data_IF_799501644249
#
_entry.id   IF_799501644249
#
_cell.length_a   1.000
_cell.length_b   1.000
_cell.length_c   1.000
_cell.angle_alpha   90.00
_cell.angle_beta   90.00
_cell.angle_gamma   90.00
#
_symmetry.space_group_name_H-M   'P 1'
#
loop_
_entity.id
_entity.type
_entity.pdbx_description
1 polymer ?
#
# COMPACT_ATOMS: atom_id res chain seq x y z
N UNK A 1 25.76 3.27 5.47
CA UNK A 1 25.00 3.05 4.34
C UNK A 1 24.14 1.87 5.17
N UNK A 2 22.97 3.00 5.80
CA UNK A 2 22.38 2.35 7.37
C UNK A 2 20.88 2.05 6.84
N UNK A 3 20.84 0.74 5.86
CA UNK A 3 19.41 0.77 5.32
C UNK A 3 18.77 0.09 6.98
N UNK A 4 17.62 0.74 6.67
CA UNK A 4 16.32 0.01 7.44
C UNK A 4 16.34 -1.86 7.36
N UNK A 5 16.20 -2.38 8.11
CA UNK A 5 16.11 -3.45 8.29
C UNK A 5 14.48 -4.04 8.20
N UNK A 6 14.05 -5.17 7.42
CA UNK A 6 12.68 -5.61 7.02
C UNK A 6 11.71 -5.07 8.58
N UNK A 7 12.92 -5.90 9.65
CA UNK A 7 11.84 -5.56 10.94
C UNK A 7 11.36 -3.92 12.01
N UNK A 8 12.70 -3.30 10.93
CA UNK A 8 12.39 -2.06 11.66
C UNK A 8 11.45 -1.03 10.64
N UNK A 9 11.53 -1.44 8.77
CA UNK A 9 10.29 -1.20 7.89
C UNK A 9 9.07 -1.44 8.73
N UNK A 10 8.43 -2.41 9.30
CA UNK A 10 7.26 -3.40 9.49
C UNK A 10 6.90 -2.56 11.05
N UNK A 11 7.75 -2.31 11.86
CA UNK A 11 7.78 -1.36 13.15
C UNK A 11 7.05 -0.01 12.76
N UNK A 12 8.19 0.85 11.56
CA UNK A 12 7.30 2.08 11.10
C UNK A 12 6.41 2.29 10.76
N UNK A 13 5.31 1.03 9.79
CA UNK A 13 4.37 0.66 9.58
C UNK A 13 2.96 0.18 9.97
N UNK A 14 3.44 0.09 11.58
CA UNK A 14 2.65 -0.05 12.29
C UNK A 14 1.98 -1.75 12.35
N UNK A 15 3.04 -2.78 12.16
CA UNK A 15 1.81 -3.77 11.99
C UNK A 15 1.99 -4.57 13.30
N UNK A 16 0.69 -5.40 13.22
CA UNK A 16 0.69 -6.17 14.14
C UNK A 16 0.13 -7.62 13.77
N UNK A 17 0.16 -8.66 14.34
CA UNK A 17 0.10 -10.15 14.38
C UNK A 17 -1.26 -10.09 14.91
N UNK A 18 -2.55 -10.54 14.12
CA UNK A 18 -3.84 -10.45 14.53
C UNK A 18 -4.60 -11.98 14.87
N UNK A 19 -4.26 -12.72 16.01
CA UNK A 19 -5.24 -13.90 16.44
C UNK A 19 -6.53 -13.73 15.06
N UNK A 20 -7.01 -15.38 14.49
CA UNK A 20 -8.01 -14.62 14.03
C UNK A 20 -9.08 -16.17 14.80
N UNK A 21 -8.79 -16.32 16.14
CA UNK A 21 -9.45 -17.50 16.91
C UNK A 21 -8.58 -18.59 16.63
N UNK A 22 -9.48 -20.02 17.27
CA UNK A 22 -9.27 -21.30 16.81
C UNK A 22 -9.07 -22.09 15.64
N UNK A 23 -7.99 -22.20 15.03
CA UNK A 23 -8.05 -23.21 13.94
C UNK A 23 -7.49 -21.98 12.31
N UNK A 24 -7.39 -20.60 12.75
CA UNK A 24 -7.20 -19.98 11.75
C UNK A 24 -5.73 -19.44 11.62
N UNK A 25 -5.15 -19.11 10.68
CA UNK A 25 -3.67 -18.39 10.16
C UNK A 25 -3.67 -17.01 11.07
N UNK A 26 -2.83 -16.79 11.89
CA UNK A 26 -3.04 -15.20 12.62
C UNK A 26 -2.45 -13.97 10.82
N UNK A 27 -3.20 -13.08 11.13
CA UNK A 27 -3.17 -11.98 10.09
C UNK A 27 -2.54 -11.08 10.33
N UNK A 28 -1.74 -11.11 9.09
CA UNK A 28 -0.44 -9.64 9.67
C UNK A 28 -1.28 -8.72 9.17
N UNK A 29 -1.83 -7.26 9.89
CA UNK A 29 -1.93 -6.16 9.28
C UNK A 29 -1.19 -4.77 10.11
N UNK A 30 -1.41 -3.41 9.14
CA UNK A 30 -0.62 -2.60 9.05
C UNK A 30 -1.36 -1.21 9.32
N UNK A 31 -1.24 0.07 9.94
CA UNK A 31 -1.63 1.25 9.27
C UNK A 31 -1.29 1.25 8.44
N UNK A 32 -0.05 1.33 7.71
CA UNK A 32 0.33 1.52 6.66
C UNK A 32 0.79 0.73 5.86
N UNK A 33 0.67 0.61 4.33
CA UNK A 33 1.03 -0.07 3.37
C UNK A 33 3.01 -0.79 3.59
N UNK A 34 2.90 -2.19 4.01
CA UNK A 34 4.76 -2.40 3.77
C UNK A 34 5.25 -1.77 2.74
N UNK A 35 6.49 -1.57 2.53
CA UNK A 35 7.21 -1.23 1.38
C UNK A 35 6.98 -1.43 0.05
N UNK A 36 7.54 -2.94 0.27
CA UNK A 36 7.28 -4.05 -1.06
C UNK A 36 5.40 -4.07 -1.69
N UNK A 37 4.61 -3.57 -1.29
CA UNK A 37 3.39 -3.29 -1.49
C UNK A 37 2.62 -1.99 -1.67
N UNK A 38 3.42 -0.95 -1.23
CA UNK A 38 3.64 0.54 -1.53
C UNK A 38 3.99 0.53 -3.22
N UNK A 39 5.33 -0.05 -3.01
CA UNK A 39 6.43 -0.06 -4.36
C UNK A 39 5.62 -0.79 -5.48
N UNK A 40 5.13 -1.75 -5.43
CA UNK A 40 4.07 -2.48 -6.30
C UNK A 40 2.64 -1.74 -6.97
N UNK A 41 2.14 -0.79 -5.98
CA UNK A 41 1.05 0.15 -6.15
C UNK A 41 1.04 0.95 -7.46
N UNK A 42 0.25 1.95 -7.35
CA UNK A 42 0.16 2.95 -8.29
C UNK A 42 1.10 4.38 -8.37
N UNK A 43 1.98 4.01 -7.19
CA UNK A 43 2.99 4.86 -6.32
C UNK A 43 4.10 5.41 -7.39
N UNK A 44 4.49 6.07 -8.36
CA UNK A 44 5.23 6.38 -9.16
C UNK A 44 6.69 6.69 -9.07
N UNK A 45 7.40 6.71 -7.28
CA UNK A 45 8.26 7.34 -6.93
C UNK A 45 8.20 8.89 -6.89
N UNK A 46 7.05 9.76 -7.06
CA UNK A 46 6.69 10.52 -7.14
C UNK A 46 5.82 10.69 -5.90
N UNK A 47 6.10 11.81 -4.79
CA UNK A 47 4.96 12.26 -3.66
C UNK A 47 4.22 13.67 -4.38
N UNK A 48 3.00 13.24 -5.10
CA UNK A 48 2.15 14.02 -5.82
C UNK A 48 0.51 14.84 -4.45
N UNK A 49 0.55 15.34 -5.08
CA UNK A 49 -0.80 16.01 -4.40
C UNK A 49 -2.01 15.27 -4.28
N UNK A 50 -2.06 14.03 -5.07
CA UNK A 50 -3.08 13.17 -4.86
C UNK A 50 -2.61 12.15 -3.77
N UNK A 51 -1.45 11.40 -3.85
CA UNK A 51 -0.92 10.82 -2.34
C UNK A 51 -0.79 11.64 -1.25
N UNK A 52 -0.71 12.97 -1.54
CA UNK A 52 -0.47 13.81 0.33
C UNK A 52 -2.02 13.63 0.49
N UNK A 53 -2.99 14.03 -0.20
CA UNK A 53 -4.35 13.80 0.11
C UNK A 53 -4.83 12.54 0.68
N UNK A 54 -4.33 11.88 -0.16
CA UNK A 54 -4.93 10.44 0.57
C UNK A 54 -4.07 10.09 1.89
N UNK A 55 -2.62 10.33 2.00
CA UNK A 55 -2.26 10.03 3.30
C UNK A 55 -2.82 11.11 4.48
N UNK A 56 -2.86 12.40 4.10
CA UNK A 56 -3.76 13.24 5.25
C UNK A 56 -5.01 12.88 5.41
N UNK A 57 -5.92 12.16 4.47
CA UNK A 57 -7.44 11.67 4.61
C UNK A 57 -7.42 10.40 5.64
N UNK A 58 -6.18 10.00 5.28
CA UNK A 58 -6.13 8.42 6.13
C UNK A 58 -5.57 8.69 7.36
N UNK A 59 -4.65 9.51 7.84
CA UNK A 59 -4.14 9.59 9.07
C UNK A 59 -4.77 10.69 9.87
N UNK A 60 -6.05 11.31 9.46
CA UNK A 60 -7.77 11.90 10.07
C UNK A 60 -8.38 10.65 9.94
N UNK A 61 -8.61 9.63 9.31
CA UNK A 61 -9.25 8.31 9.90
C UNK A 61 -8.81 7.45 10.95
N UNK A 62 -7.36 7.67 11.13
CA UNK A 62 -6.78 6.86 12.17
C UNK A 62 -7.30 7.66 13.69
N UNK A 63 -6.60 9.16 13.24
CA UNK A 63 -6.65 9.75 14.76
C UNK A 63 -8.29 10.18 14.99
N UNK A 64 -9.22 10.01 14.08
CA UNK A 64 -10.44 10.10 15.01
C UNK A 64 -11.09 8.93 15.13
N UNK A 65 -10.22 7.91 15.42
CA UNK A 65 -10.54 6.55 15.91
C UNK A 65 -11.76 6.02 14.61
N UNK A 66 -11.36 5.95 13.44
CA UNK A 66 -12.62 5.38 12.40
C UNK A 66 -11.93 4.82 11.34
N UNK A 67 -10.69 4.68 11.30
CA UNK A 67 -9.94 3.54 10.39
C UNK A 67 -9.77 2.44 11.62
N UNK A 68 -8.91 1.40 10.67
CA UNK A 68 -8.35 0.54 11.14
C UNK A 68 -7.47 -0.13 10.31
N UNK A 69 -6.39 -1.04 11.11
CA UNK A 69 -5.14 -1.95 10.31
C UNK A 69 -5.84 -2.45 9.52
N UNK A 70 -5.42 -2.50 8.15
CA UNK A 70 -5.56 -3.45 6.83
C UNK A 70 -4.46 -4.74 6.92
N UNK A 71 -5.08 -5.51 6.59
CA UNK A 71 -4.26 -6.57 5.22
C UNK A 71 -3.49 -6.06 4.35
N UNK A 72 -2.17 -6.86 4.37
CA UNK A 72 -1.90 -7.02 3.11
C UNK A 72 -2.80 -7.15 1.58
N UNK A 73 -3.70 -7.80 1.51
CA UNK A 73 -4.68 -8.13 0.55
C UNK A 73 -5.52 -6.66 0.40
N UNK A 74 -6.02 -6.46 1.78
CA UNK A 74 -6.30 -4.74 1.86
C UNK A 74 -5.72 -3.57 0.84
N UNK A 75 -4.41 -3.54 1.45
CA UNK A 75 -3.83 -2.87 0.78
C UNK A 75 -3.78 -3.13 -0.70
N UNK A 76 -2.79 -4.13 -1.17
CA UNK A 76 -2.89 -4.50 -2.55
C UNK A 76 -4.27 -3.91 -3.30
N UNK A 77 -4.97 -3.80 -2.70
CA UNK A 77 -6.73 -3.87 -3.16
C UNK A 77 -6.49 -2.26 -3.62
N UNK A 78 -6.05 -1.46 -2.13
CA UNK A 78 -6.15 0.37 -1.96
C UNK A 78 -5.37 1.17 -2.85
N UNK A 79 -4.25 0.07 -3.35
CA UNK A 79 -2.78 1.01 -3.99
C UNK A 79 -3.05 0.48 -5.20
N UNK A 80 -4.44 -0.71 -5.82
CA UNK A 80 -3.93 -0.77 -6.89
C UNK A 80 -4.32 -0.05 -7.96
N UNK A 81 -4.79 1.85 -7.76
CA UNK A 81 -5.23 2.21 -8.20
C UNK A 81 -6.64 2.34 -9.20
N UNK A 82 -6.56 2.72 -10.29
CA UNK A 82 -7.96 3.17 -10.82
C UNK A 82 -7.71 2.36 -12.36
N UNK A 83 -9.05 0.74 -12.53
CA UNK A 83 -9.28 0.68 -13.66
C UNK A 83 -8.64 1.09 -14.93
N UNK A 84 -9.18 2.31 -15.00
CA UNK A 84 -8.68 3.08 -15.88
C UNK A 84 -7.57 3.44 -16.45
N UNK A 85 -6.74 3.70 -15.34
CA UNK A 85 -5.42 4.38 -15.22
C UNK A 85 -4.62 3.28 -15.57
N UNK A 86 -5.17 1.76 -15.45
CA UNK A 86 -4.12 0.34 -15.26
C UNK A 86 -4.51 -0.04 -17.06
N UNK A 87 -5.11 0.01 -17.44
CA UNK A 87 -5.38 -0.40 -19.09
C UNK A 87 -4.80 0.81 -19.59
N UNK A 88 -4.58 2.28 -19.66
CA UNK A 88 -4.29 3.30 -20.13
C UNK A 88 -2.26 2.77 -20.35
N UNK A 89 -1.91 2.27 -18.69
CA UNK A 89 -0.41 2.03 -18.32
C UNK A 89 -0.20 1.07 -19.23
N UNK A 90 -1.05 0.20 -19.64
CA UNK A 90 -0.91 -1.58 -20.22
C UNK A 90 -0.86 -1.10 -21.66
N UNK A 91 -1.51 -0.09 -22.09
CA UNK A 91 -1.85 -0.32 -23.42
C UNK A 91 -0.43 0.66 -24.24
N UNK A 92 -0.03 1.73 -22.71
CA UNK A 92 1.16 2.82 -23.11
C UNK A 92 2.54 1.55 -23.50
N UNK A 93 2.74 1.09 -22.37
CA UNK A 93 3.91 -0.31 -22.29
C UNK A 93 3.89 -0.89 -23.84
N UNK A 94 2.76 -1.60 -24.24
CA UNK A 94 2.40 -2.55 -25.39
C UNK A 94 2.85 -1.31 -26.87
N UNK A 95 1.90 -0.35 -26.76
CA UNK A 95 2.85 0.65 -27.70
C UNK A 95 4.04 1.06 -28.12
N UNK A 96 4.73 1.40 -26.69
CA UNK A 96 6.20 1.60 -26.50
C UNK A 96 6.95 0.12 -27.43
N UNK A 97 6.67 -0.83 -26.59
CA UNK A 97 6.97 -2.12 -27.17
C UNK A 97 7.27 -1.98 -28.30
N UNK A 98 6.37 -1.91 -28.67
CA UNK A 98 5.91 -2.11 -30.34
C UNK A 98 6.90 -1.49 -31.30
N UNK A 99 7.44 -0.37 -30.84
CA UNK A 99 7.60 0.78 -31.18
C UNK A 99 9.42 1.07 -31.35
N UNK A 100 9.88 0.16 -30.54
CA UNK A 100 11.27 -0.14 -30.55
C UNK A 100 11.71 -1.61 -31.49
#
# INVERSE_FOLDING_TARGET
DDRLTALEEDLIVGTYVCSTGHGNPPALKSWWPLAEVFDRGEFSGRWTQHWETWYCQRLREITTGTAQPHSVREWCNKLRGRPETRKIVKYLESSSRAFI
#
